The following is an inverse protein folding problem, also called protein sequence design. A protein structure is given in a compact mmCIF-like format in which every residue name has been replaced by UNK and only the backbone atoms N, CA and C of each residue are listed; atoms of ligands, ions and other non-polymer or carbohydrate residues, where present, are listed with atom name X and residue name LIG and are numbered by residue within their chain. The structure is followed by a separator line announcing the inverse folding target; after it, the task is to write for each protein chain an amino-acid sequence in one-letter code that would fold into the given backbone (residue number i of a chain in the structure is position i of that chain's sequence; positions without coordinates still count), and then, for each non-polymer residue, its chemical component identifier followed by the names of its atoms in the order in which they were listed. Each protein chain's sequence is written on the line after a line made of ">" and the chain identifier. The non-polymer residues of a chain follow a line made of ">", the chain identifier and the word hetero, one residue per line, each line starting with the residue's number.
data_IF_591413656133
#
_entry.id   IF_591413656133
#
_cell.length_a   1.000
_cell.length_b   1.000
_cell.length_c   1.000
_cell.angle_alpha   90.00
_cell.angle_beta   90.00
_cell.angle_gamma   90.00
#
_symmetry.space_group_name_H-M   'P 1'
#
loop_
_entity.id
_entity.type
_entity.pdbx_description
1 polymer ?
#
# COMPACT_ATOMS: atom_id res chain seq x y z
N UNK A 1 -9.10 9.60 -7.67
CA UNK A 1 -8.57 8.65 -8.12
C UNK A 1 -8.66 7.89 -6.94
N UNK A 2 -9.04 6.58 -6.78
CA UNK A 2 -8.90 6.06 -5.38
C UNK A 2 -8.51 4.77 -6.13
N UNK A 3 -7.29 3.88 -5.65
CA UNK A 3 -7.15 2.82 -6.05
C UNK A 3 -6.65 2.19 -4.57
N UNK A 4 -7.08 0.77 -4.36
CA UNK A 4 -6.73 -0.38 -2.99
C UNK A 4 -5.71 -1.29 -3.46
N UNK A 5 -5.08 -1.54 -3.06
CA UNK A 5 -4.25 -2.67 -3.27
C UNK A 5 -4.52 -3.71 -2.18
N UNK A 6 -4.79 -5.20 -3.02
CA UNK A 6 -5.96 -6.38 -2.09
C UNK A 6 -4.89 -7.38 -2.55
N UNK A 7 -4.99 -8.41 -1.35
CA UNK A 7 -4.51 -9.52 -1.47
C UNK A 7 -5.15 -10.37 -0.68
N UNK A 8 -5.07 -11.83 -0.94
CA UNK A 8 -5.71 -13.00 -0.30
C UNK A 8 -4.82 -13.75 0.87
N UNK A 9 -3.67 -13.22 0.85
CA UNK A 9 -2.45 -14.28 1.98
C UNK A 9 -1.74 -13.07 1.83
N UNK A 10 -0.78 -13.54 3.07
CA UNK A 10 0.11 -12.65 4.16
C UNK A 10 1.09 -12.77 3.11
N UNK A 11 2.30 -12.10 2.69
CA UNK A 11 3.38 -12.35 2.16
C UNK A 11 3.39 -12.44 0.55
N UNK A 12 2.47 -12.27 -0.03
CA UNK A 12 2.18 -12.15 -1.90
C UNK A 12 2.49 -10.69 -2.36
N UNK A 13 3.30 -9.69 -1.17
CA UNK A 13 4.35 -8.21 -1.80
C UNK A 13 2.86 -7.32 -1.88
N UNK A 14 1.79 -7.04 -1.23
CA UNK A 14 0.41 -6.23 -1.09
C UNK A 14 1.55 -5.22 -0.52
N UNK A 15 2.31 -5.36 0.17
CA UNK A 15 3.11 -3.55 0.39
C UNK A 15 3.69 -3.31 -0.26
N UNK A 16 4.88 -4.20 -0.76
CA UNK A 16 6.25 -3.66 -1.86
C UNK A 16 4.93 -2.95 -2.90
N UNK A 17 3.87 -3.18 -3.57
CA UNK A 17 3.04 -2.73 -4.58
C UNK A 17 2.94 -1.63 -4.02
N UNK A 18 2.07 -1.20 -3.36
CA UNK A 18 1.34 -0.30 -2.60
C UNK A 18 2.26 0.98 -2.07
N UNK A 19 3.13 0.56 -1.90
CA UNK A 19 4.39 1.68 -1.43
C UNK A 19 5.03 2.20 -2.43
N UNK A 20 5.61 1.72 -3.30
CA UNK A 20 6.18 2.36 -4.58
C UNK A 20 4.96 2.86 -5.64
N UNK A 21 3.80 2.28 -5.74
CA UNK A 21 2.70 3.50 -6.48
C UNK A 21 2.56 4.25 -6.16
N UNK A 22 2.35 4.65 -4.51
CA UNK A 22 2.53 5.58 -3.95
C UNK A 22 3.75 6.71 -3.31
N UNK A 23 4.95 5.63 -3.97
CA UNK A 23 5.98 6.80 -3.88
C UNK A 23 6.19 7.56 -5.53
N UNK A 24 5.70 7.44 -6.56
CA UNK A 24 5.21 7.28 -7.83
C UNK A 24 3.88 8.62 -7.99
N UNK A 25 3.65 8.59 -7.27
CA UNK A 25 2.25 8.80 -7.52
C UNK A 25 1.90 10.86 -6.93
N UNK A 26 1.17 11.26 -7.69
CA UNK A 26 1.37 12.90 -7.18
C UNK A 26 1.54 13.26 -5.69
N UNK A 27 2.13 14.19 -5.50
CA UNK A 27 2.50 14.71 -4.20
C UNK A 27 1.28 15.56 -3.20
N UNK A 28 -0.14 15.20 -4.23
CA UNK A 28 -1.56 15.40 -3.56
C UNK A 28 -1.67 14.00 -3.49
N UNK A 29 -1.35 12.87 -3.11
CA UNK A 29 -1.59 11.47 -3.48
C UNK A 29 -1.86 11.29 -1.57
N UNK A 30 -2.53 10.47 -0.89
CA UNK A 30 -2.56 10.21 0.31
C UNK A 30 -2.53 8.88 0.21
N UNK A 31 -1.38 7.38 0.85
CA UNK A 31 -0.83 6.66 1.09
C UNK A 31 -1.97 6.25 2.69
N UNK A 32 -2.79 4.91 2.46
CA UNK A 32 -3.52 4.99 3.96
C UNK A 32 -3.20 3.47 4.12
N UNK A 33 -2.22 2.96 4.54
CA UNK A 33 -2.17 1.54 5.43
C UNK A 33 -3.48 1.07 6.55
N UNK A 34 -4.26 0.10 5.55
CA UNK A 34 -4.97 -0.69 6.67
C UNK A 34 -5.34 -2.00 6.59
N UNK A 35 -3.33 -2.90 6.85
CA UNK A 35 -3.31 -3.81 6.85
C UNK A 35 -3.37 -3.57 8.72
N UNK A 36 -4.58 -4.52 9.43
CA UNK A 36 -4.66 -4.83 11.31
C UNK A 36 -3.12 -5.81 11.46
N UNK A 37 -2.87 -6.50 11.03
CA UNK A 37 -1.97 -7.58 11.09
C UNK A 37 -0.27 -7.08 10.83
N UNK A 38 -0.35 -6.43 9.93
CA UNK A 38 0.99 -6.27 9.53
C UNK A 38 1.38 -4.77 8.92
N UNK A 39 0.82 -3.89 9.48
CA UNK A 39 0.99 -2.20 8.48
C UNK A 39 2.77 -1.70 8.55
N UNK A 40 3.25 -2.68 7.61
CA UNK A 40 4.61 -2.09 7.25
C UNK A 40 4.56 -1.04 6.16
N UNK A 41 3.90 -0.23 5.87
CA UNK A 41 3.79 0.58 4.87
C UNK A 41 4.59 1.74 4.72
N UNK A 42 5.05 1.84 6.55
CA UNK A 42 6.38 2.53 6.47
C UNK A 42 7.93 2.35 6.68
N UNK A 43 7.96 1.05 6.41
CA UNK A 43 9.34 0.38 6.10
C UNK A 43 9.61 0.97 4.93
#
# INVERSE_FOLDING_TARGET
>A
MRVAVLSGKGGTGKTLVAVNLAAVAPASALYIDCDVEEPNGHL
#
